data_IF_341658312233
#
_entry.id   IF_341658312233
#
_cell.length_a   1.000
_cell.length_b   1.000
_cell.length_c   1.000
_cell.angle_alpha   90.00
_cell.angle_beta   90.00
_cell.angle_gamma   90.00
#
_symmetry.space_group_name_H-M   'P 1'
#
loop_
_entity.id
_entity.type
_entity.pdbx_description
1 polymer ?
#
# COMPACT_ATOMS: atom_id res chain seq x y z
N UNK A 1 -6.53 -3.20 -15.01
CA UNK A 1 -7.01 -3.29 -13.84
C UNK A 1 -7.58 -2.52 -13.84
N UNK A 2 -8.96 -2.55 -12.56
CA UNK A 2 -10.11 -1.68 -12.53
C UNK A 2 -9.95 -1.33 -11.26
N UNK A 3 -9.46 0.07 -11.43
CA UNK A 3 -9.42 1.23 -10.38
C UNK A 3 -10.50 0.86 -9.59
N UNK A 4 -11.15 0.58 -8.60
CA UNK A 4 -12.16 0.40 -7.30
C UNK A 4 -12.19 2.08 -6.78
N UNK A 5 -12.01 3.65 -7.78
CA UNK A 5 -12.21 4.23 -7.19
C UNK A 5 -13.33 4.68 -6.22
N UNK A 6 -12.97 4.56 -4.76
CA UNK A 6 -14.40 5.06 -4.10
C UNK A 6 -14.18 6.31 -3.88
N UNK A 7 -15.21 6.89 -4.77
CA UNK A 7 -15.73 8.44 -4.54
C UNK A 7 -16.97 9.02 -3.61
N UNK A 8 -16.83 9.55 -2.96
CA UNK A 8 -18.13 10.39 -2.24
C UNK A 8 -18.22 11.47 -3.03
N UNK A 9 -19.30 12.20 -3.10
CA UNK A 9 -20.07 13.15 -4.00
C UNK A 9 -19.08 14.48 -4.15
N UNK A 10 -18.09 14.46 -3.13
CA UNK A 10 -17.27 15.83 -2.96
C UNK A 10 -15.58 15.41 -3.09
N UNK A 11 -15.25 13.91 -3.14
CA UNK A 11 -14.13 13.41 -2.45
C UNK A 11 -13.54 12.12 -3.03
N UNK A 12 -12.38 12.52 -4.43
CA UNK A 12 -12.25 11.37 -4.76
C UNK A 12 -10.77 11.33 -4.29
N UNK A 13 -10.63 9.59 -3.60
CA UNK A 13 -9.54 9.40 -3.21
C UNK A 13 -8.24 8.66 -4.14
N UNK A 14 -7.47 8.95 -4.04
CA UNK A 14 -6.44 8.08 -4.95
C UNK A 14 -5.41 7.30 -3.80
N UNK A 15 -6.26 6.77 -3.05
CA UNK A 15 -5.71 5.80 -2.01
C UNK A 15 -4.44 4.58 -2.49
N UNK A 16 -3.20 4.99 -2.97
CA UNK A 16 -2.62 4.12 -3.72
C UNK A 16 -0.97 4.56 -2.60
N UNK A 17 -1.09 3.80 -2.03
CA UNK A 17 0.50 3.41 -0.82
C UNK A 17 1.20 2.59 -1.05
N UNK A 18 2.30 2.39 -1.39
CA UNK A 18 2.98 1.42 -1.36
C UNK A 18 4.01 1.38 0.23
N UNK A 19 3.52 0.19 0.55
CA UNK A 19 4.14 0.29 1.97
C UNK A 19 4.95 -0.85 2.21
N UNK A 20 6.27 -0.59 2.42
CA UNK A 20 7.42 -1.32 2.69
C UNK A 20 8.00 -1.65 3.98
N UNK A 21 7.59 -2.82 4.12
CA UNK A 21 8.44 -2.97 5.62
C UNK A 21 9.91 -4.15 5.70
N UNK A 22 10.69 -3.17 6.14
CA UNK A 22 12.28 -4.30 6.18
C UNK A 22 12.59 -4.26 7.71
N UNK A 23 13.13 -5.69 7.99
CA UNK A 23 13.28 -6.23 9.08
C UNK A 23 14.20 -5.09 9.92
N UNK A 24 14.78 -4.75 11.38
CA UNK A 24 15.96 -4.36 11.83
C UNK A 24 17.19 -5.21 11.40
N UNK A 25 18.00 -4.15 10.80
CA UNK A 25 19.47 -5.17 10.48
C UNK A 25 19.51 -5.82 9.22
N UNK A 26 18.09 -5.41 8.27
CA UNK A 26 18.25 -6.21 6.78
C UNK A 26 18.42 -7.61 6.67
N UNK A 27 17.45 -8.50 8.33
CA UNK A 27 17.95 -9.81 8.85
C UNK A 27 17.03 -10.26 7.48
N UNK A 28 16.98 -12.00 7.32
CA UNK A 28 16.47 -12.55 6.29
C UNK A 28 15.45 -13.58 6.92
N UNK A 29 14.32 -12.75 7.73
CA UNK A 29 13.67 -13.14 9.19
C UNK A 29 12.13 -13.05 8.44
N UNK A 30 12.03 -12.60 6.67
CA UNK A 30 11.05 -12.41 6.45
C UNK A 30 10.67 -12.92 5.36
N UNK A 31 12.04 -13.55 5.21
CA UNK A 31 11.99 -14.13 3.54
C UNK A 31 12.67 -16.32 3.87
N UNK A 32 11.70 -16.28 3.77
CA UNK A 32 11.80 -18.29 3.53
C UNK A 32 11.67 -18.83 2.37
#
# INVERSE_FOLDING_TARGET
MSNDDKSLAHTRWNCKYHLVFTPKYRRKAIYG
#
